data_IF_573864848485
#
_entry.id   IF_573864848485
#
_cell.length_a   1.000
_cell.length_b   1.000
_cell.length_c   1.000
_cell.angle_alpha   90.00
_cell.angle_beta   90.00
_cell.angle_gamma   90.00
#
_symmetry.space_group_name_H-M   'P 1'
#
loop_
_entity.id
_entity.type
_entity.pdbx_description
1 polymer ?
#
# COMPACT_ATOMS: atom_id res chain seq x y z
N UNK A 1 12.56 14.16 2.24
CA UNK A 1 11.53 13.26 2.17
C UNK A 1 10.60 12.94 3.57
N UNK A 2 9.90 12.97 3.75
CA UNK A 2 8.51 13.08 4.94
C UNK A 2 8.63 11.66 5.24
N UNK A 3 8.87 11.58 6.65
CA UNK A 3 8.36 10.21 7.05
C UNK A 3 7.43 8.80 6.80
N UNK A 4 7.67 7.82 6.89
CA UNK A 4 6.57 7.29 6.19
C UNK A 4 4.88 7.10 6.98
N UNK A 5 5.37 7.44 7.90
CA UNK A 5 3.57 7.71 8.49
C UNK A 5 2.99 8.57 8.48
N UNK A 6 3.98 9.63 7.62
CA UNK A 6 3.55 11.39 7.41
C UNK A 6 3.19 10.70 5.69
N UNK A 7 3.50 10.48 5.22
CA UNK A 7 3.69 9.50 3.78
C UNK A 7 2.11 8.99 3.74
N UNK A 8 1.84 8.03 4.62
CA UNK A 8 0.86 7.19 4.61
C UNK A 8 -0.32 8.23 4.73
N UNK A 9 -0.54 8.85 5.78
CA UNK A 9 -1.57 9.53 6.15
C UNK A 9 -1.43 10.85 4.72
N UNK A 10 -0.94 11.02 4.46
CA UNK A 10 -0.94 12.08 3.06
C UNK A 10 -1.32 11.43 1.92
N UNK A 11 -0.96 10.20 1.84
CA UNK A 11 -1.57 9.64 0.75
C UNK A 11 -3.54 8.87 1.05
N UNK A 12 -3.57 8.83 2.36
CA UNK A 12 -4.81 8.61 3.18
C UNK A 12 -5.83 9.45 3.08
N UNK A 13 -5.89 11.06 3.12
CA UNK A 13 -6.47 12.44 2.85
C UNK A 13 -6.13 12.35 1.42
N UNK A 14 -5.62 12.18 0.59
CA UNK A 14 -6.17 12.32 -1.08
C UNK A 14 -7.12 11.59 -1.04
N UNK A 15 -6.54 9.88 -0.85
CA UNK A 15 -7.95 8.82 -1.30
C UNK A 15 -9.40 9.27 -0.99
N UNK A 16 -9.56 9.61 0.54
CA UNK A 16 -10.93 10.26 1.18
C UNK A 16 -11.25 11.03 0.06
N UNK A 17 -10.73 11.77 -0.42
CA UNK A 17 -10.72 13.07 -0.92
C UNK A 17 -11.40 12.65 -2.51
N UNK A 18 -10.74 11.46 -2.98
CA UNK A 18 -10.97 11.09 -4.64
C UNK A 18 -12.16 10.69 -4.44
N UNK A 19 -12.22 9.83 -3.60
CA UNK A 19 -13.50 8.58 -3.01
C UNK A 19 -15.38 9.75 -2.53
N UNK A 20 -14.48 10.66 -2.12
CA UNK A 20 -15.37 11.70 -2.12
C UNK A 20 -16.33 12.20 -3.17
N UNK A 21 -15.63 12.14 -4.32
CA UNK A 21 -15.85 13.04 -5.80
C UNK A 21 -17.02 11.89 -6.71
N UNK A 22 -18.25 12.13 -7.20
CA UNK A 22 -19.08 11.46 -7.61
C UNK A 22 -18.63 9.83 -8.57
N UNK A 23 -17.30 10.63 -9.66
CA UNK A 23 -16.63 9.91 -10.31
C UNK A 23 -15.40 9.00 -10.29
N UNK A 24 -14.99 9.27 -9.21
CA UNK A 24 -13.55 9.73 -8.67
C UNK A 24 -12.51 8.42 -8.40
N UNK A 25 -13.07 6.93 -8.54
CA UNK A 25 -12.53 5.93 -8.58
C UNK A 25 -12.52 5.20 -10.13
N UNK A 26 -13.21 5.24 -11.19
CA UNK A 26 -13.72 5.06 -12.00
C UNK A 26 -12.54 4.98 -12.98
N UNK A 27 -12.23 6.20 -13.29
CA UNK A 27 -10.97 6.83 -14.21
C UNK A 27 -9.81 5.93 -13.90
N UNK A 28 -9.50 5.27 -11.82
CA UNK A 28 -8.71 4.67 -12.01
C UNK A 28 -8.54 2.94 -12.37
N UNK A 29 -10.03 2.72 -12.36
CA UNK A 29 -10.31 1.33 -12.80
C UNK A 29 -9.50 1.24 -14.09
N UNK A 30 -10.59 2.35 -15.27
CA UNK A 30 -10.13 2.07 -16.72
C UNK A 30 -8.64 2.14 -17.03
N UNK A 31 -7.71 2.92 -16.12
CA UNK A 31 -6.26 3.23 -16.45
C UNK A 31 -5.46 1.58 -15.69
N UNK A 32 -5.85 1.41 -14.63
CA UNK A 32 -5.40 0.39 -14.08
C UNK A 32 -6.63 -0.68 -13.29
N UNK A 33 -7.00 -1.62 -14.33
CA UNK A 33 -7.95 -2.73 -14.39
C UNK A 33 -8.21 -3.33 -12.60
N UNK A 34 -6.70 -4.00 -12.58
CA UNK A 34 -6.38 -4.68 -11.44
C UNK A 34 -6.64 -4.13 -10.42
N UNK A 35 -6.75 -2.61 -10.17
CA UNK A 35 -7.30 -1.84 -9.03
C UNK A 35 -8.75 -2.94 -8.61
N UNK A 36 -9.61 -2.78 -9.33
CA UNK A 36 -10.93 -2.66 -9.56
C UNK A 36 -11.36 -4.23 -8.87
N UNK A 37 -10.12 -5.08 -9.08
CA UNK A 37 -10.04 -6.27 -8.61
C UNK A 37 -9.47 -6.45 -7.25
N UNK A 38 -8.86 -6.02 -6.77
CA UNK A 38 -7.80 -5.69 -5.64
C UNK A 38 -9.25 -5.12 -5.14
N UNK A 39 -9.70 -3.78 -4.92
CA UNK A 39 -10.41 -3.19 -4.16
C UNK A 39 -12.19 -3.82 -4.20
N UNK A 40 -12.63 -4.90 -4.85
CA UNK A 40 -13.52 -5.71 -4.77
C UNK A 40 -13.40 -6.94 -4.26
N UNK A 41 -12.15 -7.46 -3.62
CA UNK A 41 -12.19 -8.62 -2.42
C UNK A 41 -11.13 -8.53 -1.37
N UNK A 42 -11.25 -6.78 -1.16
CA UNK A 42 -9.86 -6.45 -0.29
C UNK A 42 -10.89 -6.92 0.90
N UNK A 43 -11.97 -7.25 1.53
CA UNK A 43 -12.67 -7.29 2.85
C UNK A 43 -12.66 -8.88 2.90
N UNK A 44 -12.31 -9.61 1.77
CA UNK A 44 -11.98 -11.18 2.42
C UNK A 44 -10.75 -11.03 2.03
N UNK A 45 -9.79 -10.29 1.83
CA UNK A 45 -8.52 -10.52 1.65
C UNK A 45 -7.40 -9.63 2.27
N UNK A 46 -7.88 -8.82 3.32
CA UNK A 46 -7.13 -7.47 4.22
C UNK A 46 -5.82 -8.00 4.25
N UNK A 47 -4.79 -9.43 4.22
CA UNK A 47 -3.82 -9.21 4.41
C UNK A 47 -2.67 -9.09 2.63
N UNK A 48 -3.96 -9.14 1.42
CA UNK A 48 -3.27 -8.88 0.15
C UNK A 48 -3.20 -6.85 0.18
N UNK A 49 -4.20 -6.55 1.01
CA UNK A 49 -3.87 -5.00 0.72
C UNK A 49 -2.59 -4.93 1.64
N UNK A 50 -2.42 -5.19 2.35
CA UNK A 50 -1.09 -5.28 3.89
C UNK A 50 -0.30 -5.17 2.88
N UNK A 51 0.43 -6.58 2.20
CA UNK A 51 1.08 -6.86 1.45
C UNK A 51 1.39 -5.76 0.28
N UNK A 52 0.61 -5.41 -0.49
CA UNK A 52 0.31 -4.67 -1.43
C UNK A 52 1.36 -2.98 -1.05
N UNK A 53 0.99 -2.59 0.22
CA UNK A 53 0.87 -1.33 0.85
C UNK A 53 2.09 -1.62 1.23
N UNK A 54 2.62 -2.45 1.81
CA UNK A 54 4.29 -2.72 2.35
C UNK A 54 5.14 -2.29 1.23
N UNK A 55 4.90 -3.66 0.23
CA UNK A 55 5.47 -3.71 -0.79
C UNK A 55 5.87 -2.16 -1.73
N UNK A 56 5.08 -1.38 -2.03
CA UNK A 56 4.68 -0.21 -2.83
C UNK A 56 5.72 0.79 -2.32
N UNK A 57 5.29 1.13 -0.72
CA UNK A 57 5.83 2.20 0.52
C UNK A 57 7.20 1.77 0.24
N UNK A 58 7.43 0.59 0.53
CA UNK A 58 9.28 -0.01 0.65
C UNK A 58 10.15 0.40 -0.62
N UNK A 59 9.05 0.44 -1.54
CA UNK A 59 9.87 0.79 -2.69
C UNK A 59 10.32 2.46 -3.00
N UNK A 60 8.71 2.98 -2.33
CA UNK A 60 9.19 4.43 -2.74
C UNK A 60 10.09 4.75 -2.54
N UNK A 61 10.66 4.41 -0.44
CA UNK A 61 11.84 4.66 0.05
C UNK A 61 13.18 4.18 -0.19
N UNK A 62 13.20 2.86 -1.02
CA UNK A 62 13.92 2.25 -1.61
C UNK A 62 13.92 2.26 -2.76
N UNK A 63 14.26 3.00 -3.87
CA UNK A 63 13.81 2.95 -5.52
C UNK A 63 14.52 1.74 -5.85
N UNK A 64 15.94 1.30 -5.60
CA UNK A 64 16.67 0.06 -6.02
C UNK A 64 15.67 -1.14 -5.61
N UNK A 65 15.48 -1.08 -4.77
CA UNK A 65 14.69 -2.59 -3.83
C UNK A 65 13.94 -3.65 -4.88
N UNK A 66 13.91 -4.72 -5.44
CA UNK A 66 13.39 -5.45 -5.59
C UNK A 66 11.84 -5.76 -4.78
N UNK A 67 10.57 -5.41 -5.10
CA UNK A 67 9.80 -6.20 -4.44
C UNK A 67 9.42 -7.26 -4.07
N UNK A 68 9.65 -8.34 -4.96
CA UNK A 68 9.98 -9.65 -5.30
C UNK A 68 10.49 -10.19 -4.34
N UNK A 69 11.42 -9.48 -4.01
CA UNK A 69 12.55 -10.56 -2.66
C UNK A 69 11.84 -9.47 -1.20
N UNK A 70 10.93 -9.48 -0.97
CA UNK A 70 10.09 -9.03 0.02
C UNK A 70 10.50 -10.09 1.88
N UNK A 71 11.43 -10.91 1.48
CA UNK A 71 11.75 -11.74 2.29
C UNK A 71 13.48 -12.04 2.64
N UNK A 72 14.04 -11.54 4.18
CA UNK A 72 15.23 -11.23 4.03
C UNK A 72 16.57 -12.76 3.64
N UNK A 73 15.76 -13.86 3.81
CA UNK A 73 16.19 -15.02 3.09
C UNK A 73 16.80 -14.80 1.55
N UNK A 74 16.05 -13.83 1.12
CA UNK A 74 16.16 -13.56 -0.52
C UNK A 74 17.79 -12.95 -0.74
N UNK A 75 18.46 -13.48 -1.61
CA UNK A 75 19.53 -12.80 -1.73
C UNK A 75 18.75 -11.41 -2.17
N UNK A 76 19.99 -10.23 -1.59
CA UNK A 76 19.08 -8.72 -1.85
C UNK A 76 17.70 -8.34 -1.30
N UNK A 77 17.66 -9.24 -0.83
CA UNK A 77 15.90 -9.74 0.00
C UNK A 77 15.74 -8.07 1.26
N UNK A 78 14.71 -7.69 1.68
CA UNK A 78 14.36 -6.95 2.53
C UNK A 78 13.31 -7.42 3.76
N UNK A 79 12.74 -7.58 4.89
CA UNK A 79 12.38 -7.73 5.67
C UNK A 79 11.05 -6.85 5.44
N UNK A 80 9.97 -7.31 4.71
CA UNK A 80 8.76 -6.92 4.26
C UNK A 80 7.89 -6.88 5.46
N UNK A 81 7.72 -7.85 6.34
CA UNK A 81 7.22 -8.46 7.95
C UNK A 81 7.64 -6.92 8.61
N UNK A 82 8.90 -7.16 8.70
CA UNK A 82 9.32 -6.07 9.87
C UNK A 82 8.99 -4.38 9.24
N UNK A 83 9.02 -4.12 8.23
CA UNK A 83 8.58 -3.15 7.87
C UNK A 83 7.12 -2.81 7.70
N UNK A 84 5.95 -4.18 7.56
CA UNK A 84 4.65 -3.76 7.61
C UNK A 84 4.18 -3.52 9.00
N UNK A 85 4.76 -4.20 10.06
CA UNK A 85 4.76 -4.05 11.53
C UNK A 85 4.89 -3.08 12.04
N UNK A 86 5.75 -2.02 11.23
CA UNK A 86 6.74 -0.99 11.80
C UNK A 86 5.49 0.39 11.49
N UNK A 87 5.17 -0.05 10.41
CA UNK A 87 4.25 1.45 9.85
C UNK A 87 2.95 0.87 9.56
N UNK A 88 2.81 -0.30 8.66
CA UNK A 88 1.54 -0.68 7.29
C UNK A 88 0.63 -1.32 8.28
N UNK A 89 0.84 -2.14 9.53
CA UNK A 89 -0.26 -2.77 10.18
C UNK A 89 -0.87 -1.74 11.06
N UNK A 90 -0.08 -1.21 12.30
CA UNK A 90 -0.54 0.06 12.91
C UNK A 90 -1.11 1.14 12.11
N UNK A 91 -0.78 1.91 11.17
CA UNK A 91 -1.38 2.69 10.06
C UNK A 91 -3.03 2.37 10.00
N UNK A 92 -2.92 1.01 9.44
CA UNK A 92 -4.49 0.46 8.84
C UNK A 92 -5.36 0.26 10.16
N UNK A 93 -4.95 -0.03 11.56
CA UNK A 93 -5.50 -0.26 12.70
C UNK A 93 -5.90 1.22 13.35
N UNK A 94 -5.04 1.96 12.73
CA UNK A 94 -5.63 3.49 13.24
C UNK A 94 -6.74 4.30 12.39
N UNK A 95 -7.44 3.32 11.09
CA UNK A 95 -8.27 3.83 10.63
C UNK A 95 -9.54 3.71 9.96
N UNK A 96 -9.77 2.10 10.68
CA UNK A 96 -10.72 1.42 11.23
C UNK A 96 -10.94 -0.18 10.54
#
# INVERSE_FOLDING_TARGET
MIDVDSYLEACYRKAVTIASEGDGLEKYFTRFPFLEAIVNRVENCKGVLTVITTSLVYKIYHPEQDVRKHQVSIKGGYSGRVFDTQHITPFFQSKG
#
